data_IF_774147938105
#
_entry.id   IF_774147938105
#
_cell.length_a   1.000
_cell.length_b   1.000
_cell.length_c   1.000
_cell.angle_alpha   90.00
_cell.angle_beta   90.00
_cell.angle_gamma   90.00
#
_symmetry.space_group_name_H-M   'P 1'
#
loop_
_entity.id
_entity.type
_entity.pdbx_description
1 polymer ?
#
# COMPACT_ATOMS: atom_id res chain seq x y z
N UNK A 1 2.05 -9.67 -6.02
CA UNK A 1 0.94 -9.77 -5.10
C UNK A 1 0.06 -10.71 -5.54
N UNK A 2 -0.48 -11.16 -4.77
CA UNK A 2 -1.94 -11.90 -4.33
C UNK A 2 -2.57 -11.50 -3.19
N UNK A 3 -3.67 -10.78 -3.19
CA UNK A 3 -4.58 -11.13 -2.82
C UNK A 3 -6.18 -12.23 -2.86
N UNK A 4 -5.61 -13.42 -1.51
CA UNK A 4 -6.33 -14.42 -1.98
C UNK A 4 -7.66 -14.52 -1.38
N UNK A 5 -8.34 -13.80 -0.30
CA UNK A 5 -10.10 -13.50 -0.35
C UNK A 5 -10.65 -12.88 -1.37
N UNK A 6 -10.12 -11.94 -2.53
CA UNK A 6 -10.72 -11.68 -3.86
C UNK A 6 -10.34 -12.61 -4.94
N UNK A 7 -9.51 -13.96 -4.70
CA UNK A 7 -9.07 -13.91 -5.86
C UNK A 7 -8.43 -13.44 -6.82
N UNK A 8 -7.20 -12.48 -6.37
CA UNK A 8 -6.72 -11.23 -8.01
C UNK A 8 -5.38 -11.50 -7.45
N UNK A 9 -4.76 -11.07 -8.37
CA UNK A 9 -2.74 -10.92 -8.35
C UNK A 9 -2.46 -9.66 -9.15
N UNK A 10 -1.96 -9.13 -8.80
CA UNK A 10 -1.12 -8.09 -9.63
C UNK A 10 0.30 -7.61 -9.24
N UNK A 11 1.25 -6.90 -10.32
CA UNK A 11 2.02 -5.77 -10.07
C UNK A 11 1.99 -4.63 -9.78
N UNK A 12 1.77 -4.04 -8.56
CA UNK A 12 1.47 -2.87 -8.13
C UNK A 12 2.61 -2.10 -7.84
N UNK A 13 3.01 -1.07 -8.51
CA UNK A 13 4.18 0.07 -7.87
C UNK A 13 3.66 0.21 -6.46
N UNK A 14 4.10 0.43 -5.84
CA UNK A 14 4.23 1.16 -3.93
C UNK A 14 5.41 2.02 -3.99
N UNK A 15 4.68 3.52 -3.47
CA UNK A 15 5.36 4.27 -2.57
C UNK A 15 6.00 3.63 -1.39
N UNK A 16 7.21 3.80 -1.08
CA UNK A 16 7.71 3.45 -0.19
C UNK A 16 7.80 4.69 0.71
N UNK A 17 6.48 4.20 1.82
CA UNK A 17 6.14 5.05 2.96
C UNK A 17 6.08 4.98 4.78
N UNK A 18 7.04 5.79 5.26
CA UNK A 18 7.51 5.10 6.60
C UNK A 18 6.67 6.10 7.24
N UNK A 19 6.05 7.18 6.91
CA UNK A 19 5.06 7.93 7.61
C UNK A 19 3.75 6.99 7.29
N UNK A 20 3.13 5.63 6.53
CA UNK A 20 2.07 5.43 6.71
C UNK A 20 2.24 3.92 7.56
N UNK A 21 0.70 4.23 8.31
CA UNK A 21 1.04 3.10 8.93
C UNK A 21 0.94 1.44 8.58
N UNK A 22 0.41 1.59 7.57
CA UNK A 22 -0.43 0.57 7.15
C UNK A 22 -0.36 0.69 5.34
N UNK A 23 0.12 -0.67 4.97
CA UNK A 23 0.01 -0.50 3.58
C UNK A 23 -1.02 -0.64 2.61
N UNK A 24 -1.84 0.41 1.37
CA UNK A 24 -2.73 0.76 1.18
C UNK A 24 -2.50 0.68 -0.62
N UNK A 25 -3.58 0.10 -1.01
CA UNK A 25 -3.64 -0.14 -2.76
C UNK A 25 -4.83 1.24 -2.73
N UNK A 26 -4.62 2.12 -3.33
CA UNK A 26 -5.14 3.40 -3.74
C UNK A 26 -6.24 2.99 -5.21
N UNK A 27 -7.37 3.79 -4.98
CA UNK A 27 -8.19 3.51 -6.32
C UNK A 27 -7.81 3.18 -7.83
N UNK A 28 -6.74 3.89 -7.79
CA UNK A 28 -5.62 4.09 -9.50
C UNK A 28 -5.21 3.30 -9.87
N UNK A 29 -4.81 2.07 -8.81
CA UNK A 29 -3.94 1.30 -8.82
C UNK A 29 -4.25 -0.02 -8.70
N UNK A 30 -6.10 -0.15 -8.27
CA UNK A 30 -6.69 -1.11 -8.50
C UNK A 30 -6.68 -1.72 -9.37
N UNK A 31 -6.65 -1.12 -10.70
CA UNK A 31 -6.44 -1.66 -12.01
C UNK A 31 -5.84 -2.46 -12.03
N UNK A 32 -4.67 -2.59 -12.01
CA UNK A 32 -3.36 -3.58 -12.27
C UNK A 32 -3.73 -4.99 -11.87
N UNK A 33 -4.69 -5.14 -10.87
CA UNK A 33 -5.62 -6.42 -10.19
C UNK A 33 -6.32 -7.13 -10.87
N UNK A 34 -6.05 -8.20 -11.22
CA UNK A 34 -6.48 -9.35 -12.22
C UNK A 34 -7.06 -10.79 -11.57
N UNK A 35 -7.93 -10.98 -11.83
CA UNK A 35 -8.38 -12.20 -11.71
C UNK A 35 -7.94 -13.02 -12.17
N UNK A 36 -7.84 -14.95 -11.90
CA UNK A 36 -7.33 -15.89 -12.52
C UNK A 36 -7.71 -16.05 -13.82
N UNK A 37 -8.72 -15.60 -14.43
CA UNK A 37 -9.42 -15.52 -16.01
C UNK A 37 -9.19 -14.02 -16.30
N UNK A 38 -8.30 -13.60 -16.26
CA UNK A 38 -7.60 -12.12 -15.98
C UNK A 38 -8.67 -10.78 -16.51
N UNK A 39 -9.99 -10.65 -16.11
CA UNK A 39 -10.58 -9.73 -15.52
C UNK A 39 -9.92 -8.69 -14.43
N UNK A 40 -10.53 -7.87 -14.94
CA UNK A 40 -10.28 -6.70 -13.75
C UNK A 40 -10.77 -7.12 -12.34
N UNK A 41 -10.37 -6.75 -11.53
CA UNK A 41 -10.85 -6.51 -9.95
C UNK A 41 -12.20 -5.20 -10.35
N UNK A 42 -13.53 -5.78 -10.21
CA UNK A 42 -14.75 -4.99 -10.26
C UNK A 42 -14.69 -4.02 -9.61
N UNK A 43 -14.99 -2.55 -9.60
CA UNK A 43 -15.63 -1.33 -8.86
C UNK A 43 -16.31 -2.13 -7.96
N UNK A 44 -17.69 -3.02 -8.23
CA UNK A 44 -18.26 -3.34 -7.37
C UNK A 44 -18.05 -4.50 -6.24
N UNK A 45 -16.56 -4.77 -5.89
CA UNK A 45 -16.58 -5.93 -5.27
C UNK A 45 -17.01 -5.23 -3.81
N UNK A 46 -17.77 -6.20 -3.14
CA UNK A 46 -17.82 -6.23 -1.97
C UNK A 46 -16.92 -6.77 -1.02
N UNK A 47 -16.52 -6.03 -0.29
CA UNK A 47 -15.94 -5.91 0.81
C UNK A 47 -16.42 -6.03 1.89
N UNK A 48 -16.97 -6.58 2.80
CA UNK A 48 -17.72 -6.58 3.78
C UNK A 48 -17.37 -5.92 4.80
N UNK A 49 -16.09 -6.36 5.21
CA UNK A 49 -15.35 -5.13 6.55
C UNK A 49 -14.79 -4.20 5.69
N UNK A 50 -15.08 -2.74 6.24
CA UNK A 50 -14.10 -1.60 5.45
C UNK A 50 -13.87 -0.75 6.67
N UNK A 51 -13.10 -0.29 6.81
CA UNK A 51 -12.54 1.20 7.68
C UNK A 51 -12.61 2.03 7.20
N UNK A 52 -13.21 3.27 7.95
CA UNK A 52 -12.98 4.95 7.51
C UNK A 52 -11.65 5.58 7.95
N UNK A 53 -10.97 5.65 6.73
CA UNK A 53 -9.66 7.10 7.46
C UNK A 53 -9.54 8.37 6.98
N UNK A 54 -9.24 9.01 7.37
CA UNK A 54 -8.47 10.46 7.20
C UNK A 54 -8.05 10.56 5.96
N UNK A 55 -7.87 11.23 4.46
CA UNK A 55 -6.68 10.70 3.13
C UNK A 55 -6.45 12.52 3.27
N UNK A 56 -6.27 12.31 1.61
CA UNK A 56 -5.58 13.65 1.55
C UNK A 56 -6.75 15.12 1.97
N UNK A 57 -6.29 16.21 2.26
CA UNK A 57 -7.12 16.91 2.76
C UNK A 57 -8.90 16.75 3.69
N UNK A 58 -8.49 16.35 4.96
CA UNK A 58 -9.36 15.32 5.84
C UNK A 58 -10.46 14.76 4.57
N UNK A 59 -10.05 14.50 3.37
CA UNK A 59 -11.48 13.71 2.42
C UNK A 59 -11.50 12.11 3.66
N UNK A 60 -12.80 12.13 4.19
CA UNK A 60 -13.04 10.37 4.16
C UNK A 60 -12.85 9.31 3.13
N UNK A 61 -12.00 8.19 3.24
CA UNK A 61 -11.90 7.40 2.41
C UNK A 61 -12.17 5.89 2.85
N UNK A 62 -12.54 5.28 2.26
CA UNK A 62 -13.25 4.07 3.00
C UNK A 62 -12.24 2.63 2.33
N UNK A 63 -11.91 2.24 3.17
CA UNK A 63 -10.68 1.10 2.93
C UNK A 63 -11.41 -0.51 3.66
N UNK A 64 -11.76 -1.17 2.52
CA UNK A 64 -11.64 -2.83 2.81
C UNK A 64 -10.25 -3.14 2.81
N UNK A 65 -10.24 -3.98 3.90
CA UNK A 65 -9.27 -4.63 4.65
C UNK A 65 -8.98 -6.40 4.08
N UNK A 66 -8.10 -6.59 3.43
CA UNK A 66 -7.63 -7.81 2.83
C UNK A 66 -6.03 -8.86 3.08
N UNK A 67 -6.32 -9.80 3.36
CA UNK A 67 -5.07 -10.77 3.29
C UNK A 67 -4.37 -10.31 1.74
N UNK A 68 -3.08 -10.24 1.88
CA UNK A 68 -2.26 -10.52 1.27
C UNK A 68 -0.56 -11.06 1.04
N UNK A 69 -0.27 -11.48 -0.42
CA UNK A 69 0.64 -12.07 -0.29
C UNK A 69 1.69 -11.16 -1.37
N UNK A 70 2.24 -10.44 -0.46
CA UNK A 70 3.40 -9.46 -1.07
C UNK A 70 4.59 -10.28 -1.31
N UNK A 71 5.21 -9.95 -2.44
CA UNK A 71 6.36 -10.72 -3.56
C UNK A 71 7.14 -9.48 -3.67
N UNK A 72 8.53 -8.96 -3.30
CA UNK A 72 9.22 -8.31 -3.66
C UNK A 72 10.52 -8.94 -4.43
N UNK A 73 10.75 -8.82 -5.91
CA UNK A 73 12.04 -9.66 -6.50
C UNK A 73 13.01 -8.08 -6.02
N UNK A 74 14.12 -8.86 -6.38
CA UNK A 74 15.40 -8.39 -6.42
C UNK A 74 15.94 -8.60 -7.70
N UNK A 75 16.58 -7.58 -8.40
CA UNK A 75 17.71 -7.80 -9.86
C UNK A 75 18.54 -8.89 -9.48
N UNK A 76 18.79 -9.39 -8.86
CA UNK A 76 19.79 -10.23 -8.11
C UNK A 76 20.01 -11.08 -7.04
N UNK A 77 18.97 -11.07 -6.56
CA UNK A 77 18.56 -11.30 -5.34
C UNK A 77 17.56 -12.53 -4.60
N UNK A 78 17.31 -13.41 -3.74
CA UNK A 78 16.17 -14.10 -3.12
C UNK A 78 15.18 -13.05 -3.33
N UNK A 79 13.84 -13.28 -3.94
CA UNK A 79 12.49 -12.97 -3.60
C UNK A 79 12.67 -12.94 -2.07
N UNK A 80 11.84 -11.57 -1.63
CA UNK A 80 11.36 -11.56 -0.41
C UNK A 80 9.67 -11.96 -0.48
N UNK A 81 8.87 -12.62 0.49
CA UNK A 81 7.51 -12.97 0.63
C UNK A 81 7.25 -12.37 1.58
N UNK A 82 6.45 -11.74 1.88
CA UNK A 82 5.40 -11.40 3.46
C UNK A 82 4.07 -11.48 3.50
N UNK A 83 3.47 -11.98 4.02
CA UNK A 83 2.05 -12.21 4.24
C UNK A 83 1.45 -10.72 5.54
N UNK A 84 0.69 -10.36 4.80
CA UNK A 84 0.25 -8.81 5.16
C UNK A 84 -1.19 -8.82 5.22
N UNK A 85 -1.66 -7.47 6.15
CA UNK A 85 -3.16 -7.07 5.75
C UNK A 85 -2.89 -5.33 5.38
N UNK A 86 -3.48 -6.05 3.73
CA UNK A 86 -3.39 -4.52 3.30
C UNK A 86 -4.69 -3.74 2.42
N UNK A 87 -4.71 -2.19 3.23
CA UNK A 87 -6.21 -1.46 3.06
C UNK A 87 -6.45 -1.21 1.18
N UNK A 88 -7.35 -1.53 1.21
CA UNK A 88 -8.01 -1.46 -0.44
C UNK A 88 -9.02 -0.29 -0.53
N UNK A 89 -8.83 1.26 -1.47
CA UNK A 89 -9.86 2.06 -1.14
C UNK A 89 -11.16 1.47 -1.96
N UNK A 90 -12.26 1.87 -1.33
CA UNK A 90 -13.51 1.42 -1.95
C UNK A 90 -13.96 1.78 -3.10
N UNK A 91 -13.78 3.22 -3.15
CA UNK A 91 -14.50 4.41 -3.60
C UNK A 91 -13.18 5.37 -4.60
N UNK A 92 -13.39 5.43 -5.99
CA UNK A 92 -12.79 6.65 -6.20
C UNK A 92 -12.78 7.93 -5.49
N UNK A 93 -11.46 8.38 -4.69
CA UNK A 93 -11.02 9.58 -4.70
C UNK A 93 -11.24 10.91 -5.50
N UNK A 94 -11.45 11.91 -5.48
CA UNK A 94 -11.09 12.97 -6.43
C UNK A 94 -9.52 13.15 -6.34
N UNK A 95 -8.69 12.87 -5.85
CA UNK A 95 -6.80 13.06 -5.80
C UNK A 95 -6.70 11.66 -6.89
N UNK A 96 -6.25 11.28 -7.26
CA UNK A 96 -5.38 10.45 -7.71
C UNK A 96 -3.59 10.18 -7.15
N UNK A 97 -3.66 9.41 -6.19
CA UNK A 97 -1.97 8.99 -5.74
C UNK A 97 -1.53 7.73 -5.57
N UNK A 98 -0.05 7.25 -5.25
CA UNK A 98 0.13 6.10 -5.76
C UNK A 98 -0.14 5.68 -4.29
N UNK A 99 -0.39 3.72 -4.33
CA UNK A 99 -0.22 2.65 -3.75
C UNK A 99 0.94 2.88 -2.77
N UNK A 100 0.77 3.15 -1.15
CA UNK A 100 1.49 3.04 -0.39
C UNK A 100 2.11 1.58 0.32
N UNK A 101 3.49 1.65 1.02
CA UNK A 101 3.83 0.43 0.97
C UNK A 101 4.46 0.91 2.71
N UNK A 102 3.58 0.73 3.73
CA UNK A 102 3.12 1.03 4.93
C UNK A 102 4.63 0.66 6.28
N UNK A 103 4.42 0.76 7.34
CA UNK A 103 5.01 0.25 8.21
C UNK A 103 4.47 -1.24 8.55
N UNK A 104 3.27 -1.21 8.54
CA UNK A 104 3.52 -2.92 8.43
C UNK A 104 3.61 -3.69 7.78
N UNK A 105 4.52 -3.26 7.15
CA UNK A 105 5.26 -4.26 6.07
C UNK A 105 6.97 -3.88 6.19
N UNK A 106 6.67 -2.78 5.83
CA UNK A 106 8.37 -1.82 6.27
C UNK A 106 8.89 -2.69 7.28
N UNK A 107 8.67 -2.72 8.61
CA UNK A 107 9.26 -3.41 9.97
C UNK A 107 10.06 -5.08 9.51
N UNK A 108 9.11 -5.97 8.49
CA UNK A 108 9.94 -7.00 8.10
C UNK A 108 10.94 -7.12 7.77
N UNK A 109 11.10 -5.81 6.77
CA UNK A 109 12.42 -5.43 6.38
C UNK A 109 13.98 -4.76 6.60
N UNK A 110 14.57 -5.00 6.78
CA UNK A 110 15.94 -4.17 6.90
C UNK A 110 16.22 -3.03 6.30
N UNK A 111 16.05 -1.74 6.08
CA UNK A 111 15.98 -0.85 5.21
C UNK A 111 17.38 -0.06 6.64
N UNK A 112 18.21 0.42 5.61
CA UNK A 112 19.72 1.30 5.96
C UNK A 112 19.00 2.89 5.45
N UNK A 113 19.06 3.63 5.74
CA UNK A 113 18.91 5.01 5.90
C UNK A 113 20.17 5.54 5.72
N UNK A 114 20.47 5.68 4.70
CA UNK A 114 22.13 6.62 4.90
C UNK A 114 22.35 7.68 4.69
N UNK A 115 22.01 8.64 5.74
CA UNK A 115 21.95 9.84 5.66
C UNK A 115 23.31 10.37 5.75
N UNK A 116 23.94 11.11 4.54
CA UNK A 116 25.21 12.06 4.88
C UNK A 116 25.12 12.64 5.88
N UNK A 117 26.49 12.73 6.91
CA UNK A 117 25.97 13.28 8.00
C UNK A 117 26.01 14.81 8.05
N UNK A 118 25.96 15.63 6.93
CA UNK A 118 26.03 16.96 6.82
C UNK A 118 24.70 18.22 6.98
N UNK A 119 23.75 17.21 6.37
CA UNK A 119 22.46 18.41 6.75
C UNK A 119 21.44 18.44 7.35
N UNK A 120 21.68 17.91 8.29
CA UNK A 120 20.10 17.20 9.62
C UNK A 120 20.02 18.70 10.69
N UNK A 121 20.25 19.60 10.43
CA UNK A 121 19.89 20.73 11.38
C UNK A 121 18.40 20.86 11.66
N UNK A 122 17.73 20.14 12.66
CA UNK A 122 16.47 20.39 13.20
C UNK A 122 16.40 21.66 14.04
N UNK A 123 16.22 22.96 13.65
CA UNK A 123 15.80 23.79 15.01
C UNK A 123 14.42 23.86 14.85
N UNK A 124 13.60 23.32 15.84
CA UNK A 124 12.39 23.33 16.62
C UNK A 124 12.47 24.47 17.31
N UNK A 125 12.37 26.11 16.88
CA UNK A 125 12.17 26.92 18.27
C UNK A 125 10.94 26.22 18.87
N UNK A 126 10.41 26.09 20.32
CA UNK A 126 9.51 25.72 20.97
C UNK A 126 9.46 27.48 21.19
N UNK A 127 7.92 27.94 20.83
CA UNK A 127 7.43 29.24 21.87
C UNK A 127 6.47 29.09 22.63
#
# INVERSE_FOLDING_TARGET
MLLPGLGVAGVIPFLVDTGADTTTIHWGDRRLLTTQDGSRLSPDVLIPEFTQALGIASTPVEYGRQPAVLVFSTEDGPSWVVGARVNIELAPSSIEVPSLLGRDVLSEARMDFNMPADDLVLDWAVA
#
